data_IF_724370735739
#
_entry.id   IF_724370735739
#
_cell.length_a   1.000
_cell.length_b   1.000
_cell.length_c   1.000
_cell.angle_alpha   90.00
_cell.angle_beta   90.00
_cell.angle_gamma   90.00
#
_symmetry.space_group_name_H-M   'P 1'
#
loop_
_entity.id
_entity.type
_entity.pdbx_description
1 polymer ?
#
# COMPACT_ATOMS: atom_id res chain seq x y z
N UNK A 1 4.55 25.84 32.14
CA UNK A 1 5.40 25.56 31.77
C UNK A 1 5.66 23.09 31.79
N UNK A 2 5.30 23.23 32.47
CA UNK A 2 5.21 21.83 32.78
C UNK A 2 4.72 20.86 31.85
N UNK A 3 3.25 20.86 30.77
CA UNK A 3 2.73 20.58 30.03
C UNK A 3 3.55 19.77 28.56
N UNK A 4 4.46 21.00 28.68
CA UNK A 4 5.28 20.55 27.17
C UNK A 4 6.12 19.57 27.13
N UNK A 5 6.94 18.98 28.39
CA UNK A 5 7.52 18.25 28.42
C UNK A 5 7.39 16.81 28.26
N UNK A 6 6.03 16.52 28.88
CA UNK A 6 5.09 15.34 29.09
C UNK A 6 5.15 14.98 27.88
N UNK A 7 4.92 14.90 26.74
CA UNK A 7 4.44 15.16 25.44
C UNK A 7 5.68 14.45 24.71
N UNK A 8 6.80 15.07 24.96
CA UNK A 8 8.03 14.92 24.28
C UNK A 8 8.57 13.68 25.22
N UNK A 9 8.38 13.69 26.22
CA UNK A 9 8.86 12.24 26.53
C UNK A 9 7.98 10.96 26.39
N UNK A 10 6.74 11.53 26.40
CA UNK A 10 6.01 10.36 25.86
C UNK A 10 5.77 9.71 24.01
N UNK A 11 6.27 10.77 23.28
CA UNK A 11 6.65 10.44 21.96
C UNK A 11 7.87 9.58 21.80
N UNK A 12 8.93 9.85 22.55
CA UNK A 12 10.23 9.55 22.54
C UNK A 12 10.06 8.04 22.96
N UNK A 13 9.01 7.89 24.47
CA UNK A 13 8.85 6.52 24.91
C UNK A 13 8.24 5.56 23.66
N UNK A 14 7.44 6.29 23.47
CA UNK A 14 6.79 5.41 22.41
C UNK A 14 7.47 5.04 21.10
N UNK A 15 8.39 5.92 20.47
CA UNK A 15 9.42 5.53 19.45
C UNK A 15 10.37 4.44 20.07
N UNK A 16 10.70 4.63 21.46
CA UNK A 16 11.24 3.59 21.87
C UNK A 16 11.12 2.37 22.12
N UNK A 17 9.57 2.53 22.37
CA UNK A 17 8.87 1.04 22.39
C UNK A 17 8.71 0.41 21.06
N UNK A 18 8.38 1.43 19.84
CA UNK A 18 8.25 0.35 18.63
C UNK A 18 9.63 0.15 17.91
N UNK A 19 10.78 0.86 18.20
CA UNK A 19 11.73 0.45 18.28
C UNK A 19 12.17 -0.76 18.86
N UNK A 20 11.88 -0.58 20.07
CA UNK A 20 12.40 -1.32 20.99
C UNK A 20 11.28 -3.12 19.90
N UNK A 21 10.37 -2.89 20.31
CA UNK A 21 9.17 -3.89 19.71
C UNK A 21 9.91 -4.78 18.29
N UNK A 22 10.19 -3.75 17.28
CA UNK A 22 10.41 -4.01 16.18
C UNK A 22 12.11 -4.41 15.91
N UNK A 23 12.97 -4.19 16.80
CA UNK A 23 14.03 -4.65 17.22
C UNK A 23 14.26 -6.48 18.05
N UNK A 24 13.29 -6.33 19.20
CA UNK A 24 12.87 -7.76 19.68
C UNK A 24 12.00 -8.38 19.27
N UNK A 25 11.86 -7.96 17.97
CA UNK A 25 10.88 -9.27 17.24
C UNK A 25 11.81 -9.23 16.31
N UNK A 26 12.78 -8.57 15.73
CA UNK A 26 13.32 -9.25 14.66
C UNK A 26 14.60 -9.71 15.16
N UNK A 27 15.27 -9.12 16.40
CA UNK A 27 16.43 -9.75 17.05
C UNK A 27 16.16 -11.50 17.45
N UNK A 28 14.97 -11.68 18.33
CA UNK A 28 14.39 -12.85 18.56
C UNK A 28 14.23 -13.78 17.26
N UNK A 29 13.51 -13.39 16.76
CA UNK A 29 13.14 -13.91 15.08
C UNK A 29 14.70 -14.50 14.08
N UNK A 30 15.93 -13.35 14.28
CA UNK A 30 16.42 -13.60 13.40
C UNK A 30 17.04 -14.65 14.39
N UNK A 31 17.41 -14.44 15.55
CA UNK A 31 18.29 -15.56 16.16
C UNK A 31 17.60 -17.19 16.16
N UNK A 32 16.66 -17.15 16.24
CA UNK A 32 15.61 -18.40 16.14
C UNK A 32 15.63 -19.03 14.58
N UNK A 33 15.80 -17.96 13.95
CA UNK A 33 15.91 -18.57 11.86
C UNK A 33 17.85 -18.43 11.88
N UNK A 34 18.08 -19.91 12.63
CA UNK A 34 19.81 -19.31 12.74
C UNK A 34 20.34 -20.37 11.50
N UNK A 35 19.38 -20.66 10.50
CA UNK A 35 19.63 -20.98 9.26
C UNK A 35 19.72 -19.84 8.40
N UNK A 36 20.73 -19.55 7.58
CA UNK A 36 20.83 -18.43 6.34
C UNK A 36 19.52 -18.76 5.41
N UNK A 37 19.55 -20.05 4.89
CA UNK A 37 18.78 -20.59 3.76
C UNK A 37 17.35 -20.34 4.41
N UNK A 38 16.71 -20.46 5.52
CA UNK A 38 15.59 -19.77 5.93
C UNK A 38 15.06 -18.38 5.93
N UNK A 39 16.35 -17.42 5.94
CA UNK A 39 16.29 -15.94 6.00
C UNK A 39 16.25 -15.64 4.17
N UNK A 40 16.73 -16.67 3.18
CA UNK A 40 16.98 -16.52 1.77
C UNK A 40 15.49 -16.66 1.48
N UNK A 41 14.58 -17.81 2.17
CA UNK A 41 13.13 -18.50 1.54
C UNK A 41 12.38 -17.43 2.46
N UNK A 42 12.14 -16.85 3.30
CA UNK A 42 10.91 -15.94 3.92
C UNK A 42 11.53 -14.62 2.72
N UNK A 43 13.15 -14.42 2.31
CA UNK A 43 12.63 -13.17 2.05
C UNK A 43 12.22 -13.35 0.56
N UNK A 44 12.76 -14.39 -0.11
CA UNK A 44 11.95 -14.79 -1.63
C UNK A 44 10.46 -15.17 -1.92
N UNK A 45 9.88 -15.81 -0.84
CA UNK A 45 8.85 -15.41 -0.40
C UNK A 45 8.02 -14.09 -0.52
N UNK A 46 8.66 -13.39 0.07
CA UNK A 46 8.16 -11.93 0.03
C UNK A 46 8.08 -11.44 -0.79
N UNK A 47 9.10 -11.06 -1.73
CA UNK A 47 9.31 -10.69 -2.94
C UNK A 47 8.97 -11.03 -4.27
N UNK A 48 8.90 -12.56 -4.41
CA UNK A 48 8.55 -13.21 -5.56
C UNK A 48 6.89 -12.36 -6.15
N UNK A 49 6.48 -11.76 -5.33
CA UNK A 49 4.81 -11.80 -6.30
C UNK A 49 4.99 -10.34 -6.08
N UNK A 50 5.70 -9.58 -5.94
CA UNK A 50 6.12 -8.03 -6.26
C UNK A 50 6.91 -7.77 -7.54
N UNK A 51 7.57 -8.34 -7.43
CA UNK A 51 8.87 -8.78 -8.59
C UNK A 51 8.16 -9.01 -9.94
N UNK A 52 6.91 -10.45 -9.69
CA UNK A 52 6.39 -10.90 -11.02
C UNK A 52 5.13 -9.45 -11.27
N UNK A 53 4.02 -9.06 -9.99
CA UNK A 53 3.96 -7.90 -10.37
C UNK A 53 4.16 -6.89 -11.21
N UNK A 54 5.01 -6.00 -10.37
CA UNK A 54 6.14 -4.71 -11.15
C UNK A 54 6.40 -5.51 -12.43
N UNK A 55 6.94 -6.45 -13.09
CA UNK A 55 7.41 -6.83 -14.52
C UNK A 55 6.29 -6.85 -15.51
N UNK A 56 4.74 -7.33 -14.72
CA UNK A 56 3.93 -7.50 -15.72
C UNK A 56 3.24 -5.79 -15.44
N UNK A 57 3.17 -5.09 -14.62
CA UNK A 57 3.33 -3.48 -14.76
C UNK A 57 4.11 -2.78 -16.08
N UNK A 58 5.37 -2.65 -15.79
CA UNK A 58 6.38 -2.63 -16.79
C UNK A 58 6.15 -3.06 -18.21
N UNK A 59 5.94 -4.28 -18.59
CA UNK A 59 5.05 -4.99 -19.93
C UNK A 59 3.99 -3.92 -20.62
N UNK A 60 3.02 -3.86 -19.64
CA UNK A 60 1.83 -2.83 -20.16
C UNK A 60 2.62 -1.39 -20.74
N UNK A 61 2.87 -1.13 -19.98
CA UNK A 61 3.89 -0.01 -20.38
C UNK A 61 4.54 -0.09 -21.72
N UNK A 62 4.35 -0.07 -22.59
CA UNK A 62 4.79 -0.92 -24.29
C UNK A 62 5.04 0.07 -25.11
N UNK A 63 4.41 1.50 -24.90
CA UNK A 63 4.22 2.65 -25.86
C UNK A 63 5.65 3.54 -25.76
N UNK A 64 5.92 4.08 -24.64
CA UNK A 64 6.96 5.11 -24.13
C UNK A 64 7.51 3.91 -22.55
N UNK A 65 8.54 2.95 -22.74
CA UNK A 65 8.69 2.52 -21.38
C UNK A 65 9.92 3.24 -20.32
N UNK A 66 9.22 3.61 -19.23
CA UNK A 66 10.72 4.82 -18.16
C UNK A 66 11.36 3.80 -17.92
N UNK A 67 12.24 4.81 -17.52
CA UNK A 67 13.51 4.57 -17.45
C UNK A 67 13.57 3.53 -16.32
N UNK A 68 14.38 2.60 -16.03
CA UNK A 68 14.36 1.32 -15.33
C UNK A 68 14.84 2.42 -14.13
N UNK A 69 16.04 3.35 -14.09
CA UNK A 69 16.42 4.16 -12.69
C UNK A 69 15.33 5.23 -11.79
N UNK A 70 14.48 5.83 -12.88
CA UNK A 70 13.26 6.43 -12.38
C UNK A 70 12.38 5.08 -12.03
N UNK A 71 12.15 4.37 -11.92
CA UNK A 71 10.68 3.11 -11.73
C UNK A 71 11.58 2.23 -10.63
N UNK A 72 13.26 2.40 -10.28
CA UNK A 72 13.63 2.00 -8.74
C UNK A 72 13.71 3.09 -7.88
N UNK A 73 13.85 4.36 -8.27
CA UNK A 73 13.58 5.83 -7.24
C UNK A 73 12.36 5.26 -6.45
N UNK A 74 11.17 5.07 -7.92
CA UNK A 74 9.91 5.04 -7.19
C UNK A 74 9.80 4.09 -6.29
N UNK A 75 10.15 2.88 -6.23
CA UNK A 75 10.20 1.65 -5.88
C UNK A 75 10.47 2.02 -4.00
N UNK A 76 12.00 2.31 -4.24
CA UNK A 76 12.69 2.65 -3.04
C UNK A 76 12.16 4.37 -1.99
N UNK A 77 11.27 4.94 -2.54
CA UNK A 77 10.41 5.81 -2.23
C UNK A 77 9.17 5.02 -1.75
N UNK A 78 8.31 4.21 -1.99
CA UNK A 78 7.19 3.51 -1.75
C UNK A 78 7.98 3.06 -0.44
N UNK A 79 9.14 2.26 -0.16
CA UNK A 79 9.85 1.40 1.33
C UNK A 79 9.47 2.80 1.96
N UNK A 80 10.28 3.69 1.79
CA UNK A 80 10.39 5.22 2.56
C UNK A 80 9.26 5.08 3.35
N UNK A 81 7.87 4.96 2.06
CA UNK A 81 6.40 5.23 2.69
C UNK A 81 5.64 4.73 3.60
N UNK A 82 6.75 3.17 3.88
CA UNK A 82 6.23 2.40 5.15
C UNK A 82 6.52 3.27 6.33
N UNK A 83 7.82 3.94 6.56
CA UNK A 83 8.23 4.04 7.56
C UNK A 83 7.26 5.56 8.02
N UNK A 84 6.96 6.07 6.72
CA UNK A 84 6.14 7.55 6.81
C UNK A 84 5.00 7.29 7.21
N UNK A 85 4.09 6.11 6.80
CA UNK A 85 2.84 5.75 7.91
C UNK A 85 2.83 5.34 9.24
N UNK A 86 3.76 4.94 9.62
CA UNK A 86 3.93 4.90 10.83
C UNK A 86 4.11 5.93 11.68
N UNK A 87 4.86 7.10 11.36
CA UNK A 87 4.74 8.46 11.90
C UNK A 87 3.42 9.48 11.90
N UNK A 88 2.52 8.69 11.28
CA UNK A 88 0.80 9.34 11.08
C UNK A 88 -0.02 8.16 12.26
N UNK A 89 0.28 6.84 11.90
CA UNK A 89 -0.62 5.85 12.41
C UNK A 89 -0.47 5.81 13.95
N UNK A 90 0.99 6.03 14.58
CA UNK A 90 1.49 6.28 16.10
C UNK A 90 0.94 6.74 16.52
N UNK A 91 0.68 8.78 16.49
CA UNK A 91 -0.20 9.63 16.94
C UNK A 91 -1.53 9.11 17.11
N UNK A 92 -2.13 8.64 15.82
CA UNK A 92 -3.53 8.36 15.94
C UNK A 92 -3.94 7.19 17.09
N UNK A 93 -3.20 6.04 17.04
CA UNK A 93 -2.84 4.85 18.38
C UNK A 93 -2.87 5.46 19.59
N UNK A 94 -1.59 6.35 19.55
CA UNK A 94 -1.83 6.97 21.00
C UNK A 94 -2.77 7.97 21.53
N UNK A 95 -3.62 8.54 20.79
CA UNK A 95 -4.70 8.92 20.85
C UNK A 95 -5.96 8.54 20.96
N UNK A 96 -5.70 7.00 21.13
CA UNK A 96 -6.95 6.28 21.60
C UNK A 96 -8.32 6.07 19.59
N UNK A 97 -7.65 6.58 18.93
CA UNK A 97 -8.57 6.80 17.51
C UNK A 97 -8.90 5.18 17.32
N UNK A 98 -7.94 4.22 17.11
CA UNK A 98 -7.99 2.77 17.02
C UNK A 98 -7.17 2.22 17.88
N UNK A 99 -7.34 1.05 17.82
CA UNK A 99 -6.67 0.18 19.16
C UNK A 99 -6.29 -1.39 18.22
N UNK A 100 -5.01 -1.97 18.63
CA UNK A 100 -4.48 -3.48 18.00
C UNK A 100 -5.61 -4.79 18.11
N UNK A 101 -6.07 -4.69 19.82
CA UNK A 101 -6.94 -5.29 19.53
C UNK A 101 -8.74 -5.08 19.10
N UNK A 102 -9.04 -6.14 18.47
CA UNK A 102 -10.01 -6.07 17.21
C UNK A 102 -11.17 -7.20 18.02
N UNK A 103 -11.87 -6.30 18.91
CA UNK A 103 -13.48 -7.22 20.13
C UNK A 103 -14.73 -6.87 19.26
N UNK A 104 -14.96 -5.45 18.50
CA UNK A 104 -16.00 -5.46 17.55
C UNK A 104 -15.79 -4.77 16.39
N UNK A 105 -17.13 -5.00 15.41
CA UNK A 105 -16.73 -4.64 14.34
C UNK A 105 -15.97 -2.77 13.70
N UNK A 106 -16.55 -1.94 14.79
CA UNK A 106 -16.34 -1.03 14.75
C UNK A 106 -14.94 -0.77 14.82
N UNK A 107 -14.18 -1.56 16.19
CA UNK A 107 -12.41 -2.05 16.35
C UNK A 107 -11.92 -2.39 14.82
N UNK A 108 -12.79 -3.24 14.23
CA UNK A 108 -12.56 -3.27 12.61
C UNK A 108 -12.36 -2.62 11.71
N UNK A 109 -13.02 -1.61 11.81
CA UNK A 109 -13.18 -0.33 10.95
C UNK A 109 -12.39 0.59 11.43
N UNK A 110 -12.25 0.61 12.32
CA UNK A 110 -11.48 1.97 13.24
C UNK A 110 -9.66 1.43 12.79
N UNK A 111 -9.15 0.29 13.20
CA UNK A 111 -7.97 -0.11 12.76
C UNK A 111 -7.76 -0.12 11.08
N UNK A 112 -8.51 -0.95 10.81
CA UNK A 112 -8.23 -0.67 9.06
C UNK A 112 -8.22 0.70 8.53
N UNK A 113 -9.03 1.88 8.84
CA UNK A 113 -9.01 3.28 8.58
C UNK A 113 -7.32 3.69 8.61
N UNK A 114 -8.08 3.86 10.18
CA UNK A 114 -7.34 4.74 11.10
C UNK A 114 -5.83 4.07 11.27
N UNK A 115 -5.58 2.48 11.36
CA UNK A 115 -4.07 2.23 11.90
C UNK A 115 -3.56 1.84 10.35
N UNK A 116 -4.37 2.01 9.46
CA UNK A 116 -3.95 1.24 8.00
C UNK A 116 -3.84 2.20 6.69
N UNK A 117 -5.65 2.25 6.22
CA UNK A 117 -5.68 2.66 5.11
C UNK A 117 -5.30 4.35 5.21
N UNK A 118 -5.83 5.13 6.19
CA UNK A 118 -5.10 6.56 5.78
C UNK A 118 -3.76 6.81 5.89
N UNK A 119 -3.39 6.34 6.63
CA UNK A 119 -1.83 6.49 7.20
C UNK A 119 -0.95 5.80 5.44
N UNK A 120 -1.31 4.92 5.42
CA UNK A 120 -0.98 4.46 4.37
C UNK A 120 -0.67 5.14 2.86
N UNK A 121 -1.95 5.30 2.43
CA UNK A 121 -2.43 5.91 1.20
C UNK A 121 -1.70 7.85 1.40
N UNK A 122 -2.05 8.25 2.32
CA UNK A 122 -1.50 9.28 2.54
C UNK A 122 -0.06 9.28 2.34
N UNK A 123 0.53 8.42 2.82
CA UNK A 123 2.07 8.62 3.08
C UNK A 123 2.48 8.02 1.52
N UNK A 124 2.04 6.69 0.71
CA UNK A 124 2.26 6.67 -0.58
C UNK A 124 2.32 7.75 -1.53
N UNK A 125 0.77 8.55 -1.03
CA UNK A 125 0.60 9.61 -1.96
C UNK A 125 1.86 10.78 -1.69
N UNK A 126 2.09 11.19 -0.28
CA UNK A 126 3.39 12.71 -0.09
C UNK A 126 4.49 11.63 -0.94
N UNK A 127 4.90 11.21 -0.78
CA UNK A 127 6.37 10.16 -1.54
C UNK A 127 6.16 10.50 -3.53
N UNK A 128 4.97 10.03 -3.88
CA UNK A 128 4.64 9.77 -5.25
C UNK A 128 4.45 11.47 -5.81
N UNK A 129 4.18 12.34 -4.94
CA UNK A 129 3.73 13.57 -5.49
C UNK A 129 5.26 14.55 -5.58
N UNK A 130 5.79 14.00 -4.28
CA UNK A 130 6.83 14.69 -4.04
C UNK A 130 8.45 14.09 -5.63
N UNK A 131 8.10 13.25 -6.29
CA UNK A 131 8.89 12.32 -7.13
C UNK A 131 8.13 13.21 -8.48
N UNK A 132 6.83 13.06 -8.64
CA UNK A 132 6.60 13.37 -10.03
C UNK A 132 6.34 14.61 -9.80
N UNK A 133 6.09 15.72 -9.33
CA UNK A 133 5.53 17.38 -9.20
C UNK A 133 7.09 17.57 -10.17
N UNK A 134 7.89 17.29 -10.80
CA UNK A 134 8.79 18.14 -11.53
C UNK A 134 9.80 16.56 -12.19
N UNK A 135 9.12 15.59 -12.77
CA UNK A 135 9.91 14.63 -13.10
C UNK A 135 9.31 14.57 -14.52
N UNK A 136 10.65 14.65 -15.39
CA UNK A 136 10.48 15.10 -16.80
C UNK A 136 9.71 14.05 -17.60
N UNK A 137 9.52 12.99 -17.19
CA UNK A 137 9.25 11.38 -17.72
C UNK A 137 7.87 11.64 -17.58
N UNK A 138 7.33 11.97 -16.52
CA UNK A 138 6.01 11.99 -16.15
C UNK A 138 5.36 12.71 -17.67
N UNK A 139 5.23 12.30 -18.65
CA UNK A 139 4.80 12.40 -19.92
C UNK A 139 3.66 12.00 -20.85
N UNK A 140 3.46 10.97 -20.55
CA UNK A 140 2.12 10.31 -20.65
C UNK A 140 1.50 9.73 -19.58
N UNK A 141 0.08 9.70 -20.01
CA UNK A 141 -1.21 9.11 -18.48
C UNK A 141 -0.64 8.16 -18.01
N UNK A 142 -0.31 7.29 -19.16
CA UNK A 142 -0.09 5.90 -17.96
C UNK A 142 0.97 5.88 -16.99
N UNK A 143 1.70 6.62 -17.12
CA UNK A 143 3.16 7.33 -16.21
C UNK A 143 2.93 6.99 -15.08
N UNK A 144 2.01 7.84 -14.75
CA UNK A 144 1.92 8.36 -13.22
C UNK A 144 0.56 7.02 -12.52
N UNK A 145 0.27 6.01 -13.63
CA UNK A 145 -0.26 4.83 -12.75
C UNK A 145 0.88 3.27 -12.77
N UNK A 146 2.43 3.73 -13.84
CA UNK A 146 3.30 3.10 -13.53
C UNK A 146 4.07 3.29 -12.48
N UNK A 147 4.20 4.31 -11.60
CA UNK A 147 4.65 5.22 -11.16
C UNK A 147 4.28 4.81 -9.56
N UNK A 148 2.93 4.82 -9.63
CA UNK A 148 2.25 4.67 -8.55
C UNK A 148 2.45 3.48 -7.97
N UNK A 149 1.85 2.60 -9.38
CA UNK A 149 2.42 1.11 -8.69
C UNK A 149 3.65 1.02 -8.34
N UNK A 150 4.78 1.26 -8.90
CA UNK A 150 5.69 1.11 -8.48
C UNK A 150 6.12 1.43 -6.61
N UNK A 151 5.71 2.69 -6.60
CA UNK A 151 5.39 3.47 -4.90
C UNK A 151 4.84 2.14 -4.02
N UNK A 152 3.66 1.81 -4.64
CA UNK A 152 2.55 0.36 -3.57
C UNK A 152 3.35 -0.81 -3.70
N UNK A 153 4.58 -1.10 -4.93
CA UNK A 153 5.03 -2.45 -4.43
C UNK A 153 5.76 -2.33 -3.22
N UNK A 154 6.89 -1.05 -3.76
CA UNK A 154 7.77 -0.85 -3.04
C UNK A 154 7.45 -0.84 -1.48
N UNK A 155 6.18 -0.32 -1.03
CA UNK A 155 5.65 -0.10 0.29
C UNK A 155 5.22 -1.60 0.47
N UNK A 156 4.61 -2.27 -0.55
CA UNK A 156 3.99 -3.56 0.24
C UNK A 156 5.72 -5.09 0.32
N UNK A 157 6.76 -4.76 -0.27
CA UNK A 157 7.65 -5.16 -0.30
C UNK A 157 8.16 -5.23 0.73
N UNK A 158 8.53 -4.05 1.50
CA UNK A 158 8.58 -4.20 3.07
C UNK A 158 7.82 -4.78 4.24
N UNK A 159 6.47 -4.16 3.79
CA UNK A 159 5.16 -4.41 4.84
C UNK A 159 5.57 -6.59 4.82
N UNK A 160 5.69 -6.72 3.16
CA UNK A 160 5.68 -8.23 3.03
C UNK A 160 6.44 -8.86 4.15
N UNK A 161 8.01 -8.24 4.07
CA UNK A 161 9.08 -8.78 4.96
C UNK A 161 8.59 -8.68 6.56
N UNK A 162 8.54 -7.47 7.26
CA UNK A 162 7.71 -7.52 8.31
C UNK A 162 6.80 -8.55 8.25
N UNK A 163 5.62 -8.85 7.85
CA UNK A 163 4.57 -9.96 8.08
C UNK A 163 4.98 -11.29 8.24
N UNK A 164 5.52 -11.74 6.93
CA UNK A 164 6.29 -12.87 7.15
C UNK A 164 7.53 -13.79 7.98
N UNK A 165 8.30 -12.44 8.52
CA UNK A 165 9.07 -12.36 9.88
C UNK A 165 8.47 -12.43 10.67
N UNK A 166 7.29 -11.42 10.92
CA UNK A 166 6.54 -11.68 12.11
C UNK A 166 5.59 -12.64 12.36
N UNK A 167 5.54 -13.46 11.26
CA UNK A 167 4.83 -14.84 11.20
C UNK A 167 5.59 -16.07 10.60
N UNK A 168 7.21 -15.82 11.37
CA UNK A 168 8.21 -17.15 10.90
C UNK A 168 7.73 -18.87 10.79
N UNK A 169 6.94 -18.92 11.87
CA UNK A 169 6.45 -20.83 12.09
C UNK A 169 5.90 -21.02 10.66
N UNK A 170 5.34 -20.32 10.59
CA UNK A 170 3.47 -20.54 9.33
C UNK A 170 4.33 -19.29 7.88
N UNK A 171 5.28 -18.08 7.81
CA UNK A 171 5.64 -17.93 6.96
C UNK A 171 5.40 -18.20 5.79
N UNK A 172 5.32 -19.37 5.35
CA UNK A 172 4.69 -20.16 3.56
C UNK A 172 3.47 -19.76 3.21
N UNK A 173 2.46 -20.18 4.60
CA UNK A 173 1.17 -20.04 4.62
C UNK A 173 1.09 -18.35 4.39
N UNK A 174 1.49 -17.91 5.28
CA UNK A 174 1.04 -15.87 5.63
C UNK A 174 1.64 -15.79 3.85
N UNK A 175 2.99 -15.85 3.64
CA UNK A 175 3.27 -15.81 2.16
C UNK A 175 2.37 -16.01 1.05
N UNK A 176 1.92 -16.85 0.91
CA UNK A 176 0.63 -17.31 -0.19
C UNK A 176 -0.50 -16.97 0.11
N UNK A 177 -1.13 -16.68 1.04
CA UNK A 177 -2.14 -15.93 1.19
C UNK A 177 -1.80 -14.08 1.24
N UNK A 178 -0.59 -13.84 1.24
CA UNK A 178 -0.43 -12.37 0.67
C UNK A 178 0.01 -11.84 -0.42
N UNK A 179 0.40 -12.94 -1.25
CA UNK A 179 0.79 -12.68 -2.61
C UNK A 179 0.05 -13.05 -3.21
N UNK A 180 -1.74 -14.14 -3.08
CA UNK A 180 -2.60 -13.77 -4.08
C UNK A 180 -3.93 -12.63 -3.05
N UNK A 181 -3.46 -11.79 -2.02
CA UNK A 181 -4.66 -10.92 -1.94
C UNK A 181 -4.11 -9.83 -1.49
N UNK A 182 -2.90 -9.70 -0.38
CA UNK A 182 -2.05 -8.36 0.27
C UNK A 182 -1.66 -7.47 -1.01
N UNK A 183 -0.45 -8.87 -1.35
CA UNK A 183 0.38 -7.79 -2.43
C UNK A 183 -0.75 -6.98 -4.07
N UNK A 184 -1.58 -7.83 -4.64
CA UNK A 184 -2.20 -7.55 -5.67
C UNK A 184 -3.01 -6.48 -5.29
N UNK A 185 -3.70 -6.48 -3.79
CA UNK A 185 -4.56 -5.43 -3.46
C UNK A 185 -3.35 -4.43 -3.28
N UNK A 186 -2.27 -3.55 -3.05
CA UNK A 186 -1.90 -2.53 -3.06
C UNK A 186 -1.22 -2.31 -4.30
N UNK A 187 -1.36 -3.00 -5.27
CA UNK A 187 -1.02 -2.66 -6.58
C UNK A 187 -2.40 -2.13 -7.05
N UNK A 188 -3.46 -2.68 -7.20
CA UNK A 188 -4.99 -2.06 -7.31
C UNK A 188 -4.85 -0.21 -6.82
N UNK A 189 -4.41 -0.15 -5.24
CA UNK A 189 -4.62 0.78 -4.75
C UNK A 189 -4.04 1.64 -5.63
N UNK A 190 -2.39 1.39 -5.59
CA UNK A 190 -1.55 2.35 -6.58
C UNK A 190 -2.17 2.53 -7.65
N UNK A 191 -2.38 1.78 -8.54
CA UNK A 191 -3.31 1.98 -9.80
C UNK A 191 -4.09 3.07 -9.48
N UNK A 192 -5.00 3.24 -8.55
CA UNK A 192 -6.49 4.13 -9.08
C UNK A 192 -5.66 5.71 -8.43
N UNK A 193 -4.48 5.71 -7.41
CA UNK A 193 -4.10 6.30 -7.25
C UNK A 193 -3.22 7.20 -8.38
N UNK A 194 -2.32 6.11 -9.23
CA UNK A 194 -2.14 6.86 -10.27
C UNK A 194 -2.85 7.39 -11.39
N UNK A 195 -4.41 6.53 -11.72
CA UNK A 195 -5.23 6.84 -12.49
C UNK A 195 -5.82 8.12 -12.27
N UNK A 196 -6.19 8.78 -11.12
CA UNK A 196 -6.06 10.23 -10.88
C UNK A 196 -5.71 11.06 -10.65
N UNK A 197 -4.35 10.82 -10.25
CA UNK A 197 -3.20 11.83 -10.51
C UNK A 197 -2.88 12.04 -11.38
N UNK A 198 -2.43 11.43 -12.71
CA UNK A 198 -2.86 11.34 -14.00
C UNK A 198 -4.12 12.54 -14.76
N UNK A 199 -5.32 12.18 -14.33
CA UNK A 199 -6.28 12.84 -14.47
C UNK A 199 -5.79 14.36 -13.92
N UNK A 200 -5.81 14.59 -13.07
CA UNK A 200 -4.79 15.67 -12.31
C UNK A 200 -4.06 16.72 -13.10
N UNK A 201 -3.30 16.17 -13.48
CA UNK A 201 -1.99 16.66 -14.57
C UNK A 201 -2.32 16.96 -15.93
N UNK A 202 -2.55 16.04 -16.27
CA UNK A 202 -3.05 16.11 -17.80
C UNK A 202 -4.75 16.83 -18.16
N UNK A 203 -5.32 17.02 -17.46
CA UNK A 203 -6.32 17.81 -17.53
C UNK A 203 -6.69 18.59 -16.40
N UNK A 204 -5.87 19.86 -16.35
CA UNK A 204 -6.10 20.33 -15.20
C UNK A 204 -7.47 21.74 -15.87
N UNK A 205 -7.72 22.11 -16.52
CA UNK A 205 -9.16 22.86 -17.06
C UNK A 205 -10.41 21.87 -17.06
N UNK A 206 -10.12 20.68 -17.05
CA UNK A 206 -11.34 19.85 -16.84
C UNK A 206 -12.42 20.23 -15.57
N UNK A 207 -13.60 20.07 -16.00
CA UNK A 207 -14.44 20.22 -15.06
C UNK A 207 -14.76 19.11 -13.36
N UNK A 208 -13.96 18.02 -13.84
CA UNK A 208 -13.79 17.07 -13.04
C UNK A 208 -12.54 17.35 -12.12
N UNK A 209 -11.68 18.65 -12.03
CA UNK A 209 -10.20 18.29 -11.72
C UNK A 209 -10.29 18.26 -10.14
N UNK A 210 -11.18 19.23 -9.37
CA UNK A 210 -11.31 19.19 -8.23
C UNK A 210 -11.86 17.68 -7.71
N UNK A 211 -12.79 17.20 -8.48
CA UNK A 211 -13.30 15.79 -8.25
C UNK A 211 -11.99 14.51 -8.16
N UNK A 212 -11.45 14.82 -9.09
CA UNK A 212 -10.03 14.13 -9.66
C UNK A 212 -8.83 14.21 -8.29
N UNK A 213 -8.73 15.45 -7.77
CA UNK A 213 -7.95 15.84 -6.68
C UNK A 213 -8.31 15.10 -5.76
N UNK A 214 -9.60 15.02 -5.79
CA UNK A 214 -10.20 14.25 -4.22
C UNK A 214 -10.09 12.96 -4.86
N UNK A 215 -10.17 12.35 -5.76
CA UNK A 215 -10.35 11.01 -5.85
C UNK A 215 -8.77 10.43 -5.98
N UNK A 216 -8.11 11.35 -6.13
CA UNK A 216 -6.42 10.66 -5.74
C UNK A 216 -6.07 9.96 -4.63
N UNK A 217 -6.76 10.40 -3.08
CA UNK A 217 -6.26 10.01 -2.13
C UNK A 217 -7.90 8.78 -1.47
N UNK A 218 -9.21 9.54 -2.04
CA UNK A 218 -10.14 8.48 -1.46
C UNK A 218 -10.63 7.65 -2.10
N UNK A 219 -10.35 7.01 -3.46
CA UNK A 219 -10.52 6.16 -4.16
C UNK A 219 -9.76 5.17 -3.21
N UNK A 220 -8.21 4.92 -3.42
CA UNK A 220 -7.67 3.85 -2.35
C UNK A 220 -7.16 3.75 -1.43
N UNK A 221 -7.91 5.30 -0.12
CA UNK A 221 -8.48 4.64 1.21
C UNK A 221 -9.78 3.85 1.26
N UNK A 222 -10.29 4.06 0.28
CA UNK A 222 -11.82 2.99 0.36
C UNK A 222 -11.67 1.66 0.36
N UNK A 223 -10.86 1.94 -0.68
CA UNK A 223 -10.55 0.57 -1.43
C UNK A 223 -9.75 -0.68 -0.57
N UNK A 224 -8.94 0.11 -0.08
CA UNK A 224 -7.69 -0.10 1.04
C UNK A 224 -8.74 -0.76 2.85
N UNK A 225 -9.64 0.35 3.07
CA UNK A 225 -10.25 0.38 4.28
C UNK A 225 -10.73 -0.91 4.27
N UNK A 226 -11.54 -0.81 3.02
CA UNK A 226 -12.85 -1.88 3.28
C UNK A 226 -12.37 -3.42 2.92
N UNK A 227 -11.45 -3.48 2.22
CA UNK A 227 -10.49 -4.83 1.97
C UNK A 227 -10.14 -5.32 3.50
N UNK A 228 -9.35 -4.10 4.65
CA UNK A 228 -8.74 -4.67 5.48
C UNK A 228 -9.81 -5.00 6.59
N UNK A 229 -11.52 -4.07 6.74
CA UNK A 229 -12.38 -4.03 7.57
C UNK A 229 -12.82 -5.99 7.32
N UNK A 230 -13.37 -6.31 5.98
CA UNK A 230 -13.22 -7.65 5.53
C UNK A 230 -12.50 -8.84 6.65
N UNK A 231 -11.65 -8.45 6.16
CA UNK A 231 -10.39 -9.18 6.80
C UNK A 231 -10.70 -9.31 8.82
N UNK A 232 -10.05 -8.59 9.18
CA UNK A 232 -10.30 -7.84 10.79
C UNK A 232 -11.56 -8.13 11.32
N UNK A 233 -12.49 -8.27 10.50
CA UNK A 233 -14.02 -8.12 10.82
C UNK A 233 -13.98 -10.31 11.06
N UNK A 234 -13.43 -11.13 10.91
CA UNK A 234 -13.52 -12.23 11.05
C UNK A 234 -13.07 -12.54 12.42
N UNK A 235 -12.83 -11.83 13.40
CA UNK A 235 -11.90 -12.06 14.59
C UNK A 235 -13.18 -11.87 15.54
N UNK A 236 -14.16 -11.15 14.68
CA UNK A 236 -15.24 -10.81 15.72
C UNK A 236 -16.66 -11.18 14.95
N UNK A 237 -16.84 -11.58 14.04
CA UNK A 237 -18.09 -12.65 13.64
C UNK A 237 -18.45 -13.65 13.78
N UNK A 238 -19.92 -14.47 13.95
CA UNK A 238 -20.02 -16.08 13.55
C UNK A 238 -19.40 -16.41 12.85
N UNK A 239 -19.31 -17.84 13.04
CA UNK A 239 -18.79 -19.05 11.39
C UNK A 239 -19.41 -18.48 9.89
N UNK A 240 -20.51 -18.81 10.13
CA UNK A 240 -21.48 -18.09 9.07
C UNK A 240 -21.29 -16.75 8.60
N UNK A 241 -21.71 -15.75 9.47
CA UNK A 241 -20.89 -14.30 9.09
C UNK A 241 -19.89 -14.45 8.09
N UNK A 242 -18.51 -14.94 8.98
CA UNK A 242 -17.29 -15.03 8.56
C UNK A 242 -17.69 -15.38 6.83
N UNK A 243 -18.39 -16.94 6.70
CA UNK A 243 -18.11 -17.69 5.35
C UNK A 243 -19.06 -16.12 4.58
N UNK A 244 -19.59 -15.83 4.40
CA UNK A 244 -20.52 -14.70 3.70
C UNK A 244 -20.00 -13.40 3.55
N UNK A 245 -19.03 -13.17 4.31
CA UNK A 245 -17.82 -11.76 4.80
C UNK A 245 -16.56 -12.27 3.29
N UNK A 246 -16.21 -13.52 3.55
CA UNK A 246 -14.99 -14.24 3.01
C UNK A 246 -15.60 -14.34 1.49
N UNK A 247 -16.95 -14.46 0.91
CA UNK A 247 -17.41 -14.93 -0.32
C UNK A 247 -17.31 -13.21 -0.73
N UNK A 248 -18.13 -12.28 0.09
CA UNK A 248 -18.06 -11.04 -0.33
C UNK A 248 -16.71 -10.41 -0.74
N UNK A 249 -15.68 -11.12 0.38
CA UNK A 249 -14.29 -10.34 0.26
C UNK A 249 -14.07 -11.00 -1.54
N UNK A 250 -13.65 -12.37 -1.70
CA UNK A 250 -13.65 -12.54 -2.58
C UNK A 250 -14.23 -12.09 -4.09
N UNK A 251 -15.46 -11.71 -3.83
CA UNK A 251 -16.03 -10.98 -4.72
C UNK A 251 -15.63 -9.41 -4.89
N UNK A 252 -14.95 -8.58 -4.02
CA UNK A 252 -14.87 -7.08 -4.02
C UNK A 252 -13.19 -7.34 -4.39
N UNK A 253 -12.04 -8.33 -4.02
CA UNK A 253 -11.03 -8.40 -4.89
C UNK A 253 -11.30 -8.58 -6.26
N UNK A 254 -11.87 -9.47 -6.48
CA UNK A 254 -12.41 -10.33 -8.32
C UNK A 254 -12.27 -8.48 -9.30
N UNK A 255 -13.75 -7.72 -8.31
CA UNK A 255 -14.18 -6.84 -9.30
C UNK A 255 -13.03 -5.61 -9.30
N UNK A 256 -12.39 -5.71 -8.28
CA UNK A 256 -10.84 -4.16 -8.02
C UNK A 256 -10.11 -4.56 -8.69
N UNK A 257 -9.81 -5.83 -9.08
CA UNK A 257 -8.86 -6.06 -9.43
C UNK A 257 -9.25 -5.85 -11.08
N UNK A 258 -10.20 -6.14 -12.06
CA UNK A 258 -11.00 -5.90 -12.75
C UNK A 258 -11.21 -4.37 -13.11
N UNK A 259 -11.54 -3.67 -11.81
CA UNK A 259 -11.59 -2.19 -12.01
C UNK A 259 -10.18 -1.53 -12.61
N UNK A 260 -9.44 -1.95 -11.35
CA UNK A 260 -7.64 -1.45 -11.90
C UNK A 260 -7.37 -2.04 -13.37
N UNK A 261 -7.65 -2.88 -13.66
CA UNK A 261 -7.01 -3.46 -15.20
C UNK A 261 -7.42 -2.26 -16.32
N UNK A 262 -8.86 -2.19 -16.09
CA UNK A 262 -9.50 -1.51 -16.97
C UNK A 262 -9.06 0.39 -16.89
N UNK A 263 -8.15 0.76 -15.89
CA UNK A 263 -7.92 2.22 -15.93
C UNK A 263 -6.70 2.14 -16.23
N UNK A 264 -5.83 0.47 -16.34
CA UNK A 264 -4.65 1.07 -17.68
C UNK A 264 -4.86 1.16 -18.64
N UNK A 265 -6.15 -0.02 -18.98
CA UNK A 265 -6.53 0.02 -20.63
C UNK A 265 -6.64 1.68 -21.01
N UNK A 266 -7.40 2.14 -20.38
CA UNK A 266 -8.21 3.85 -20.93
C UNK A 266 -6.86 4.45 -20.40
N UNK A 267 -6.18 4.93 -19.93
CA UNK A 267 -5.01 5.79 -19.90
C UNK A 267 -3.84 5.16 -21.16
N UNK A 268 -3.69 4.19 -21.32
CA UNK A 268 -3.21 3.41 -22.84
C UNK A 268 -3.97 3.79 -24.11
N UNK A 269 -4.94 3.78 -23.82
CA UNK A 269 -5.91 4.08 -24.97
C UNK A 269 -6.09 5.63 -24.91
N UNK A 270 -5.51 6.71 -24.30
CA UNK A 270 -5.48 7.86 -24.29
C UNK A 270 -4.23 8.46 -24.37
N UNK A 271 -3.56 7.46 -24.34
CA UNK A 271 -2.17 8.32 -25.06
C UNK A 271 -1.61 7.93 -26.81
N UNK A 272 -2.37 6.55 -26.83
CA UNK A 272 -2.56 6.20 -28.68
C UNK A 272 -3.37 7.10 -29.02
N UNK A 273 -4.26 7.91 -28.43
CA UNK A 273 -4.93 8.51 -29.31
C UNK A 273 -4.44 10.25 -29.35
N UNK A 274 -3.38 10.35 -28.55
CA UNK A 274 -2.93 11.65 -28.56
C UNK A 274 -2.00 11.12 -29.89
N UNK A 275 -0.61 10.45 -30.00
CA UNK A 275 0.01 10.29 -30.27
C UNK A 275 -0.27 9.81 -32.09
N UNK A 276 -1.59 9.83 -32.71
CA UNK A 276 -1.98 10.20 -33.26
C UNK A 276 -2.42 11.81 -33.96
N UNK A 277 -2.55 12.58 -33.36
CA UNK A 277 -3.10 13.86 -33.45
C UNK A 277 -1.43 14.96 -33.85
N UNK A 278 -0.19 14.57 -33.62
CA UNK A 278 1.05 14.92 -34.37
C UNK A 278 1.74 14.28 -35.91
#
# INVERSE_FOLDING_TARGET
MEDQTNYLEIFCYYIEKVYICIRQTLMYKITYAKSNTMNYLVFATAMLPVVVLMYIIYKKDSLQPEPKGQLRKAFYLGVLSCFLSFLISGPLNLLGVFHDNVSTLLDAIRLSFFGAAIPEEIAKFAVLWFFLRKNPYFDEKVDGIVYAACVSMGFAALENILYLYSNIDNFMMVGVVRAIFAVPGHLCFGIMMGYYYSLVKFYPNSKRHTTNCIMVLLVPILLHGLYDTMLFSFKTLHPVAVLVVFVTFLFFCFKMWKYAARRIEEHLARDMNTGTEE
#
